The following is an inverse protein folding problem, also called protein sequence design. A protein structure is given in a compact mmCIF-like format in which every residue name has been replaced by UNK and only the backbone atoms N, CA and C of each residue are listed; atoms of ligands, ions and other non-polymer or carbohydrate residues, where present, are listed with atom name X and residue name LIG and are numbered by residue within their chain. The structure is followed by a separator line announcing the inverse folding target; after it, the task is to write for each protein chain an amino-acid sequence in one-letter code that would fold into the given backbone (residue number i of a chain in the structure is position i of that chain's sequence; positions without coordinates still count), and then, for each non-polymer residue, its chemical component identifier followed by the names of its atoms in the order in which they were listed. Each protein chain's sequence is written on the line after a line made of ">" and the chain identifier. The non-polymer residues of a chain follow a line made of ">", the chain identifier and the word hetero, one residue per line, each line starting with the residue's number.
data_IF_941700510580
#
_entry.id   IF_941700510580
#
_cell.length_a   1.000
_cell.length_b   1.000
_cell.length_c   1.000
_cell.angle_alpha   90.00
_cell.angle_beta   90.00
_cell.angle_gamma   90.00
#
_symmetry.space_group_name_H-M   'P 1'
#
loop_
_entity.id
_entity.type
_entity.pdbx_description
1 polymer ?
#
# COMPACT_ATOMS: atom_id res chain seq x y z
N UNK A 1 -9.73 -0.98 4.21
CA UNK A 1 -11.04 -1.12 3.18
C UNK A 1 -10.60 -0.62 1.62
N UNK A 2 -9.68 0.35 1.55
CA UNK A 2 -8.89 0.48 0.17
C UNK A 2 -8.12 -0.58 -0.54
N UNK A 3 -7.19 -1.24 0.60
CA UNK A 3 -6.24 -2.16 0.13
C UNK A 3 -6.67 -3.40 -0.67
N UNK A 4 -8.06 -3.63 0.21
CA UNK A 4 -8.71 -4.73 -0.46
C UNK A 4 -9.83 -4.40 -1.89
N UNK A 5 -9.94 -3.12 -1.50
CA UNK A 5 -10.88 -2.82 -3.36
C UNK A 5 -9.78 -2.84 -4.45
N UNK A 6 -8.39 -2.41 -4.21
CA UNK A 6 -7.69 -2.99 -5.49
C UNK A 6 -7.16 -3.85 -5.41
N UNK A 7 -6.90 -5.13 -4.53
CA UNK A 7 -7.29 -6.43 -4.47
C UNK A 7 -8.10 -7.12 -5.38
N UNK A 8 -9.31 -6.91 -5.02
CA UNK A 8 -10.64 -7.09 -5.79
C UNK A 8 -11.00 -6.94 -7.40
N UNK A 9 -10.09 -5.69 -7.39
CA UNK A 9 -10.69 -5.07 -9.23
C UNK A 9 -9.59 -5.52 -9.68
N UNK A 10 -8.24 -5.60 -9.15
CA UNK A 10 -6.90 -6.87 -9.97
C UNK A 10 -7.64 -8.04 -10.22
N UNK A 11 -8.26 -8.61 -9.40
CA UNK A 11 -8.48 -10.45 -9.90
C UNK A 11 -9.24 -9.60 -10.54
N UNK A 12 -10.37 -8.87 -10.88
CA UNK A 12 -11.54 -8.80 -11.98
C UNK A 12 -10.76 -8.48 -13.26
N UNK A 13 -9.64 -7.17 -13.00
CA UNK A 13 -9.03 -7.13 -14.50
C UNK A 13 -8.22 -8.23 -15.14
N UNK A 14 -7.84 -9.28 -14.77
CA UNK A 14 -7.08 -10.15 -14.56
C UNK A 14 -8.18 -11.28 -16.16
N UNK A 15 -9.16 -11.30 -15.73
CA UNK A 15 -10.10 -11.25 -16.79
C UNK A 15 -10.69 -10.49 -17.84
N UNK A 16 -10.98 -9.30 -17.39
CA UNK A 16 -11.19 -8.50 -18.43
C UNK A 16 -10.59 -7.16 -18.67
N UNK A 17 -9.28 -7.08 -18.89
CA UNK A 17 -7.70 -6.60 -18.73
C UNK A 17 -8.09 -5.28 -19.88
N UNK A 18 -9.06 -5.19 -20.87
CA UNK A 18 -9.52 -3.97 -21.50
C UNK A 18 -10.64 -3.04 -21.66
N UNK A 19 -11.22 -3.58 -19.41
CA UNK A 19 -12.38 -2.61 -19.21
C UNK A 19 -12.41 -1.07 -18.79
N UNK A 20 -12.86 0.03 -19.43
CA UNK A 20 -12.52 0.95 -19.02
C UNK A 20 -12.74 1.49 -17.48
N UNK A 21 -13.53 1.04 -17.44
CA UNK A 21 -14.35 1.34 -15.70
C UNK A 21 -13.60 0.53 -14.86
N UNK A 22 -13.04 -0.68 -14.88
CA UNK A 22 -12.43 -1.41 -14.08
C UNK A 22 -10.76 -0.65 -14.16
N UNK A 23 -10.75 -0.40 -14.94
CA UNK A 23 -8.81 0.65 -15.43
C UNK A 23 -9.12 1.94 -14.06
N UNK A 24 -10.08 2.41 -14.51
CA UNK A 24 -10.72 3.65 -13.98
C UNK A 24 -10.39 3.90 -12.69
N UNK A 25 -11.14 2.70 -11.91
CA UNK A 25 -11.51 2.52 -10.90
C UNK A 25 -10.25 1.91 -9.53
N UNK A 26 -9.20 1.03 -10.44
CA UNK A 26 -8.19 0.80 -10.01
C UNK A 26 -7.21 1.75 -10.09
N UNK A 27 -7.13 2.37 -10.82
CA UNK A 27 -5.91 3.34 -10.79
C UNK A 27 -6.40 4.63 -9.91
N UNK A 28 -7.51 5.13 -9.48
CA UNK A 28 -8.13 5.76 -8.35
C UNK A 28 -8.10 5.46 -7.07
N UNK A 29 -8.50 3.72 -6.63
CA UNK A 29 -8.36 3.26 -5.56
C UNK A 29 -6.69 2.73 -5.10
N UNK A 30 -5.96 2.46 -6.39
CA UNK A 30 -4.61 2.31 -6.43
C UNK A 30 -3.94 3.53 -5.81
N UNK A 31 -3.88 4.56 -5.69
CA UNK A 31 -3.49 6.16 -5.60
C UNK A 31 -4.04 6.33 -4.21
N UNK A 32 -4.99 5.78 -3.73
CA UNK A 32 -5.74 6.54 -2.12
C UNK A 32 -4.96 5.08 -1.53
N UNK A 33 -4.85 4.19 -2.54
CA UNK A 33 -3.98 2.91 -1.17
C UNK A 33 -2.19 3.61 -1.07
N UNK A 34 -1.66 3.96 -1.86
CA UNK A 34 -0.35 4.75 -1.78
C UNK A 34 -0.53 5.52 -1.19
N UNK A 35 -1.43 6.58 -0.67
CA UNK A 35 -1.21 7.75 -0.12
C UNK A 35 -1.82 7.15 1.48
N UNK A 36 -2.09 6.50 1.54
CA UNK A 36 -2.76 5.69 3.13
C UNK A 36 -1.83 5.07 3.43
N UNK A 37 -0.43 4.21 2.82
CA UNK A 37 0.33 3.90 2.89
C UNK A 37 1.91 4.57 3.37
N UNK A 38 1.67 5.82 2.71
CA UNK A 38 2.57 7.16 3.14
C UNK A 38 2.71 7.59 4.78
N UNK A 39 1.11 7.71 4.35
CA UNK A 39 0.80 8.43 5.72
C UNK A 39 0.95 7.53 6.64
N UNK A 40 0.29 6.29 6.86
CA UNK A 40 0.85 5.37 8.05
C UNK A 40 2.05 5.38 7.96
N UNK A 41 3.42 5.19 7.39
CA UNK A 41 4.38 5.12 7.64
C UNK A 41 5.38 6.55 7.87
N UNK A 42 4.82 7.68 7.54
CA UNK A 42 4.86 8.89 8.09
C UNK A 42 4.74 8.92 9.46
N UNK A 43 3.34 8.02 9.85
CA UNK A 43 3.23 8.59 11.52
C UNK A 43 3.85 7.36 12.20
N UNK A 44 4.33 5.96 11.79
CA UNK A 44 4.92 5.01 12.35
C UNK A 44 6.14 4.83 11.78
N UNK A 45 5.79 3.42 10.92
CA UNK A 45 6.99 3.04 10.25
C UNK A 45 6.45 2.30 9.07
N UNK A 46 7.90 1.83 8.02
CA UNK A 46 7.30 1.22 6.38
C UNK A 46 6.64 0.06 6.62
N UNK A 47 5.35 -0.15 6.60
CA UNK A 47 4.38 -1.40 6.19
C UNK A 47 5.27 -2.15 4.73
N UNK A 48 6.05 -1.49 3.95
CA UNK A 48 6.07 -1.75 2.63
C UNK A 48 7.48 -0.86 1.79
N UNK A 49 8.21 -1.84 1.71
CA UNK A 49 9.42 -1.45 1.28
C UNK A 49 9.48 0.05 -0.17
N UNK A 50 8.45 0.18 -0.40
CA UNK A 50 7.96 1.45 -1.30
C UNK A 50 8.00 2.64 -0.33
N UNK A 51 7.65 2.36 0.78
CA UNK A 51 7.44 3.86 1.45
C UNK A 51 8.92 3.93 2.69
N UNK A 52 9.88 3.29 2.40
CA UNK A 52 10.80 3.63 3.22
C UNK A 52 11.51 4.82 3.19
N UNK A 53 11.64 5.51 3.78
CA UNK A 53 12.19 7.10 3.69
C UNK A 53 13.35 6.80 3.06
N UNK A 54 13.60 7.56 2.53
CA UNK A 54 14.89 8.07 1.40
C UNK A 54 16.16 8.58 2.51
N UNK A 55 15.64 9.50 3.21
CA UNK A 55 16.38 10.05 4.12
C UNK A 55 16.56 9.46 5.50
N UNK A 56 16.25 8.38 5.58
CA UNK A 56 15.74 7.91 7.03
C UNK A 56 17.80 7.11 7.48
N UNK A 57 18.04 8.03 8.97
CA UNK A 57 19.29 7.47 9.68
C UNK A 57 20.07 6.03 9.55
N UNK A 58 18.37 5.39 9.75
CA UNK A 58 18.87 4.02 9.96
C UNK A 58 17.89 3.30 8.89
N UNK A 59 18.24 1.93 8.70
CA UNK A 59 17.44 0.85 8.01
C UNK A 59 16.21 0.35 8.55
N UNK A 60 15.36 1.57 8.31
CA UNK A 60 14.11 1.40 9.21
C UNK A 60 12.59 0.05 9.10
N UNK A 61 13.35 -0.52 8.06
CA UNK A 61 12.37 -1.46 7.27
C UNK A 61 13.35 -2.49 7.93
N UNK A 62 14.29 -2.72 8.39
CA UNK A 62 14.73 -4.09 9.23
C UNK A 62 14.50 -3.76 11.22
N UNK A 63 14.61 -2.69 11.55
CA UNK A 63 14.70 -2.39 12.78
C UNK A 63 13.27 -2.07 12.98
N UNK A 64 12.53 -1.32 12.31
CA UNK A 64 10.95 -1.67 13.03
C UNK A 64 9.88 -2.63 13.38
N UNK A 65 9.38 -2.83 14.68
CA UNK A 65 8.79 -3.77 15.05
C UNK A 65 7.85 -4.57 14.06
N UNK A 66 7.40 -5.36 14.12
CA UNK A 66 6.92 -6.39 13.18
C UNK A 66 5.77 -6.26 13.10
N UNK A 67 4.72 -6.04 12.65
CA UNK A 67 3.46 -6.55 12.77
C UNK A 67 2.38 -7.32 14.05
N UNK A 68 3.43 -8.51 14.23
CA UNK A 68 2.98 -9.51 14.85
C UNK A 68 3.68 -9.96 16.10
N UNK A 69 4.84 -9.11 16.28
CA UNK A 69 5.14 -8.21 17.51
C UNK A 69 4.32 -7.83 18.91
N UNK A 70 3.39 -7.40 18.31
CA UNK A 70 2.32 -7.11 19.29
C UNK A 70 2.37 -5.80 19.76
N UNK A 71 3.28 -4.77 19.15
CA UNK A 71 3.55 -2.97 19.16
C UNK A 71 1.60 -2.67 19.32
N UNK A 72 1.39 -1.97 20.31
CA UNK A 72 0.43 -1.66 20.43
C UNK A 72 0.15 0.25 20.31
#
# INVERSE_FOLDING_TARGET
>A
MVSFAVDDIKLFLDTHPQDPAALEYFNTYSELRRQALEDFAQAYYPLTIDTVPACARSWEWATSPLPWEGGC
#
